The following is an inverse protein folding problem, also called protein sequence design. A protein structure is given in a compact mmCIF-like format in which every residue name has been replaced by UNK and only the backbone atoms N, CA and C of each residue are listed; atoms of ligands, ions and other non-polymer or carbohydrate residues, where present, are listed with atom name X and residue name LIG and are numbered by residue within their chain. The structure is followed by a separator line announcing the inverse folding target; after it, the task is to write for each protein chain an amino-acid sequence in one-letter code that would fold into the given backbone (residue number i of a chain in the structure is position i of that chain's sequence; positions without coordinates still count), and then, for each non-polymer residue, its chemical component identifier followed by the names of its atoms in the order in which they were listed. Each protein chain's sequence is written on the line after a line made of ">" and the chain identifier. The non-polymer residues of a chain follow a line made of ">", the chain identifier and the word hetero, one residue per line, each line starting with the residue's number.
data_IF_595082995038
#
_entry.id   IF_595082995038
#
_cell.length_a   1.000
_cell.length_b   1.000
_cell.length_c   1.000
_cell.angle_alpha   90.00
_cell.angle_beta   90.00
_cell.angle_gamma   90.00
#
_symmetry.space_group_name_H-M   'P 1'
#
loop_
_entity.id
_entity.type
_entity.pdbx_description
1 polymer ?
#
# COMPACT_ATOMS: atom_id res chain seq x y z
N UNK A 1 20.55 -15.50 2.49
CA UNK A 1 19.27 -15.26 2.34
C UNK A 1 19.25 -14.75 4.24
N UNK A 2 19.54 -13.77 5.39
CA UNK A 2 19.28 -13.81 6.61
C UNK A 2 18.01 -13.41 6.39
N UNK A 3 17.04 -13.80 7.17
CA UNK A 3 16.04 -13.89 7.59
C UNK A 3 15.72 -14.18 9.27
N UNK A 4 16.64 -12.47 9.23
CA UNK A 4 16.52 -11.63 10.60
C UNK A 4 14.64 -11.38 10.15
N UNK A 5 13.47 -10.90 11.32
CA UNK A 5 12.54 -10.99 11.02
C UNK A 5 12.36 -9.38 10.65
N UNK A 6 12.50 -9.32 9.37
CA UNK A 6 12.37 -7.71 8.78
C UNK A 6 10.67 -7.58 9.47
N UNK A 7 10.48 -6.57 10.11
CA UNK A 7 9.08 -5.95 10.67
C UNK A 7 8.88 -5.53 8.85
N UNK A 8 7.59 -5.81 8.72
CA UNK A 8 7.49 -5.43 7.56
C UNK A 8 7.13 -3.91 7.16
N UNK A 9 7.66 -3.17 6.78
CA UNK A 9 7.46 -1.66 6.59
C UNK A 9 6.30 -1.37 5.16
N UNK A 10 5.16 -0.77 5.62
CA UNK A 10 3.93 -0.13 4.80
C UNK A 10 4.00 1.03 4.61
N UNK A 11 4.25 1.62 3.60
CA UNK A 11 3.91 2.90 2.76
C UNK A 11 1.93 2.95 2.94
N UNK A 12 1.71 2.90 3.84
CA UNK A 12 0.08 3.27 3.59
C UNK A 12 -0.47 4.26 2.36
N UNK A 13 -1.07 3.96 2.05
CA UNK A 13 -2.16 5.25 1.05
C UNK A 13 -3.43 5.09 1.95
N UNK A 14 -3.81 5.40 2.74
CA UNK A 14 -5.31 4.90 3.31
C UNK A 14 -6.73 5.81 3.17
N UNK A 15 -6.98 5.26 3.39
CA UNK A 15 -8.61 5.51 3.09
C UNK A 15 -9.82 4.89 3.90
N UNK A 16 -10.92 4.87 4.30
CA UNK A 16 -11.67 4.33 5.06
C UNK A 16 -12.42 3.30 4.12
N UNK A 17 -12.95 3.56 2.79
CA UNK A 17 -13.49 3.19 1.76
C UNK A 17 -13.55 3.07 0.77
N UNK A 18 -13.17 2.10 -0.38
CA UNK A 18 -12.27 1.32 -1.46
C UNK A 18 -13.46 1.45 -2.55
N UNK A 19 -14.55 1.40 -2.26
CA UNK A 19 -15.87 1.21 -2.93
C UNK A 19 -16.84 2.24 -2.82
N UNK A 20 -16.84 3.43 -3.21
CA UNK A 20 -17.78 4.38 -3.11
C UNK A 20 -18.97 4.41 -3.87
N UNK A 21 -20.32 4.62 -3.46
CA UNK A 21 -21.31 4.50 -4.34
C UNK A 21 -21.75 6.10 -5.31
N UNK A 22 -20.81 6.51 -4.59
CA UNK A 22 -21.24 7.99 -5.99
C UNK A 22 -19.97 9.28 -5.48
N UNK A 23 -19.81 9.90 -6.59
CA UNK A 23 -18.93 11.16 -6.17
C UNK A 23 -19.16 11.73 -4.94
N UNK A 24 -17.40 11.72 -4.44
CA UNK A 24 -17.21 11.96 -3.01
C UNK A 24 -16.07 12.80 -3.02
N UNK A 25 -15.38 13.56 -2.17
CA UNK A 25 -14.32 13.32 -0.99
C UNK A 25 -13.65 12.73 -0.69
N UNK A 26 -12.67 12.39 -1.01
CA UNK A 26 -11.46 11.07 0.13
C UNK A 26 -10.52 11.53 0.33
N UNK A 27 -10.51 11.49 1.50
CA UNK A 27 -9.48 12.16 2.67
C UNK A 27 -8.36 10.92 2.81
N UNK A 28 -7.37 11.03 2.78
CA UNK A 28 -6.53 9.95 2.60
C UNK A 28 -5.48 10.48 3.84
N UNK A 29 -4.34 9.47 4.20
CA UNK A 29 -3.68 9.06 4.79
C UNK A 29 -2.16 8.90 4.37
N UNK A 30 -1.27 9.85 4.29
CA UNK A 30 0.30 8.79 4.04
C UNK A 30 0.98 8.59 5.09
N UNK A 31 1.07 7.52 5.27
CA UNK A 31 1.65 7.00 6.76
C UNK A 31 2.27 6.03 6.33
N UNK A 32 3.57 6.00 7.11
CA UNK A 32 4.67 4.70 7.02
C UNK A 32 4.72 4.06 8.64
N UNK A 33 4.53 3.23 8.45
CA UNK A 33 4.41 1.99 9.66
C UNK A 33 4.41 0.66 9.63
N UNK A 34 4.21 -0.35 10.55
CA UNK A 34 3.81 -1.49 10.37
C UNK A 34 2.46 -2.01 11.02
N UNK A 35 1.76 -2.21 10.05
CA UNK A 35 0.04 -2.06 9.85
C UNK A 35 -0.47 -2.98 11.05
N UNK A 36 -0.27 -4.32 11.00
CA UNK A 36 -0.62 -5.45 12.22
C UNK A 36 -0.29 -4.97 13.13
N UNK A 37 1.00 -5.04 13.57
CA UNK A 37 1.62 -4.49 15.34
C UNK A 37 1.24 -3.57 15.61
N UNK A 38 1.56 -2.46 14.75
CA UNK A 38 1.41 -0.70 15.21
C UNK A 38 2.85 -0.52 16.24
N UNK A 39 3.69 -1.09 16.25
CA UNK A 39 5.00 -0.94 17.15
C UNK A 39 5.70 0.11 16.50
N UNK A 40 5.90 0.74 15.33
CA UNK A 40 6.40 1.81 14.96
C UNK A 40 5.65 2.75 13.47
N UNK A 41 5.63 3.96 13.89
CA UNK A 41 5.23 4.97 13.13
C UNK A 41 6.83 5.77 12.56
N UNK A 42 7.06 5.95 11.42
CA UNK A 42 8.12 5.75 10.84
C UNK A 42 8.07 7.20 10.47
N UNK A 43 8.95 7.97 10.26
CA UNK A 43 8.39 9.69 9.91
C UNK A 43 8.70 9.28 7.98
N UNK A 44 7.88 9.88 7.65
CA UNK A 44 8.54 10.12 5.96
C UNK A 44 8.79 11.56 5.48
N UNK A 45 10.29 11.60 5.28
CA UNK A 45 10.94 12.42 5.09
C UNK A 45 10.68 13.60 4.05
N UNK A 46 9.45 13.07 2.74
CA UNK A 46 8.98 14.05 1.93
C UNK A 46 8.49 12.78 0.72
N UNK A 47 7.19 13.41 -0.47
CA UNK A 47 6.70 12.66 -0.98
C UNK A 47 7.97 13.26 -2.80
N UNK A 48 8.13 12.54 -3.30
CA UNK A 48 8.53 13.17 -4.39
C UNK A 48 7.92 13.06 -5.88
N UNK A 49 6.43 11.76 -5.87
CA UNK A 49 5.46 11.79 -6.56
C UNK A 49 4.35 11.22 -6.00
N UNK A 50 3.13 12.12 -6.30
CA UNK A 50 2.09 12.14 -5.76
C UNK A 50 0.83 12.21 -6.96
N UNK A 51 0.24 11.16 -7.85
CA UNK A 51 -0.90 10.86 -8.74
C UNK A 51 -2.07 10.72 -8.32
N UNK A 52 -2.81 11.17 -9.10
CA UNK A 52 -4.53 10.45 -9.39
C UNK A 52 -4.53 10.81 -10.65
N UNK A 53 -5.16 9.13 -11.08
CA UNK A 53 -5.78 8.93 -12.13
C UNK A 53 -6.98 8.73 -12.85
N UNK A 54 -7.62 9.10 -13.11
CA UNK A 54 -9.14 8.15 -13.80
C UNK A 54 -9.75 8.76 -15.56
N UNK A 55 -9.99 7.31 -15.81
CA UNK A 55 -9.55 7.08 -17.30
C UNK A 55 -8.66 8.04 -18.12
N UNK A 56 -7.76 7.07 -18.04
CA UNK A 56 -6.31 7.63 -18.41
C UNK A 56 -5.66 8.92 -18.26
N UNK A 57 -6.90 9.85 -17.78
CA UNK A 57 -6.13 11.16 -17.30
C UNK A 57 -5.30 10.90 -16.08
N UNK A 58 -3.78 11.57 -15.93
CA UNK A 58 -3.56 11.69 -14.81
C UNK A 58 -3.20 13.32 -14.30
N UNK A 59 -2.94 13.32 -13.06
CA UNK A 59 -3.58 14.82 -12.27
C UNK A 59 -1.82 14.63 -10.96
N UNK A 60 -0.94 15.86 -11.19
CA UNK A 60 -0.46 15.32 -9.83
C UNK A 60 -0.96 15.97 -8.85
N UNK A 61 -0.89 15.55 -7.82
CA UNK A 61 -1.74 15.80 -6.22
C UNK A 61 -0.40 16.34 -5.09
N UNK A 62 0.62 16.88 -5.75
CA UNK A 62 1.86 16.87 -4.73
C UNK A 62 1.22 18.38 -3.72
N UNK A 63 0.67 19.69 -4.28
CA UNK A 63 0.60 20.64 -4.01
C UNK A 63 -0.96 20.30 -2.96
N UNK A 64 -1.26 18.82 -2.98
CA UNK A 64 -2.44 18.64 -1.67
C UNK A 64 -1.99 18.09 -0.47
N UNK A 65 -0.89 17.96 -0.62
CA UNK A 65 -0.44 17.32 1.25
C UNK A 65 0.13 18.45 2.08
N UNK A 66 -0.71 17.83 3.23
CA UNK A 66 -0.52 18.79 4.18
C UNK A 66 0.37 17.72 5.01
N UNK A 67 1.26 18.31 6.04
CA UNK A 67 2.23 17.66 6.57
C UNK A 67 1.35 17.42 8.16
N UNK A 68 1.36 16.54 8.41
CA UNK A 68 1.12 15.83 10.05
C UNK A 68 2.10 14.91 10.60
N UNK A 69 1.39 15.25 11.90
CA UNK A 69 1.68 14.13 12.52
C UNK A 69 0.63 12.97 12.53
N UNK A 70 1.14 11.62 12.91
CA UNK A 70 0.66 10.76 12.61
C UNK A 70 0.72 9.89 14.03
N UNK A 71 0.10 9.41 14.95
CA UNK A 71 0.40 8.80 16.17
C UNK A 71 -0.31 7.12 16.35
N UNK A 72 0.80 6.59 16.47
CA UNK A 72 0.42 5.07 16.38
C UNK A 72 0.80 4.77 18.02
N UNK A 73 0.52 3.58 18.15
CA UNK A 73 0.07 3.23 19.73
C UNK A 73 1.43 3.30 20.19
N UNK A 74 2.14 2.96 19.99
CA UNK A 74 3.95 2.92 20.09
C UNK A 74 4.61 4.13 20.56
N UNK A 75 4.38 5.46 19.41
CA UNK A 75 5.17 6.76 19.09
C UNK A 75 4.18 7.69 18.14
N UNK A 76 4.74 8.55 17.66
CA UNK A 76 4.12 9.35 17.18
C UNK A 76 5.46 9.74 15.80
N UNK A 77 5.39 9.68 14.35
CA UNK A 77 5.45 9.83 13.03
C UNK A 77 5.35 10.95 12.26
N UNK A 78 6.13 11.26 11.87
CA UNK A 78 6.14 12.80 9.91
C UNK A 78 5.16 11.72 9.42
N UNK A 79 4.35 12.47 8.90
CA UNK A 79 3.21 11.61 7.88
C UNK A 79 2.37 13.16 7.21
N UNK A 80 1.69 12.53 6.03
CA UNK A 80 1.25 13.36 5.28
C UNK A 80 -0.68 13.46 5.26
N UNK A 81 -1.68 14.10 5.03
CA UNK A 81 -2.58 14.00 4.77
C UNK A 81 -2.96 14.98 3.32
N UNK A 82 -4.33 14.60 2.69
CA UNK A 82 -4.39 15.03 1.47
C UNK A 82 -5.88 14.42 1.23
N UNK A 83 -6.74 15.73 0.38
CA UNK A 83 -7.99 15.34 0.45
C UNK A 83 -7.85 15.48 -1.39
N UNK A 84 -8.84 14.24 -2.13
CA UNK A 84 -8.59 14.28 -3.35
C UNK A 84 -10.32 14.22 -3.93
N UNK A 85 -11.22 15.26 -5.09
CA UNK A 85 -12.26 14.94 -5.15
C UNK A 85 -12.66 14.00 -6.22
N UNK A 86 -13.03 12.81 -6.21
CA UNK A 86 -13.68 12.02 -6.69
C UNK A 86 -15.08 12.15 -7.16
N UNK A 87 -14.92 12.90 -8.58
CA UNK A 87 -16.34 12.94 -8.78
C UNK A 87 -16.64 12.41 -10.18
N UNK A 88 -15.81 11.78 -10.94
CA UNK A 88 -16.17 11.08 -12.18
C UNK A 88 -16.89 9.26 -11.69
N UNK A 89 -17.96 8.79 -12.01
CA UNK A 89 -17.28 7.09 -12.29
C UNK A 89 -16.58 6.36 -12.97
N UNK A 90 -15.99 5.73 -12.14
CA UNK A 90 -14.72 4.94 -12.43
C UNK A 90 -13.64 4.19 -11.41
N UNK A 91 -12.68 3.95 -11.75
CA UNK A 91 -11.56 3.68 -10.99
C UNK A 91 -10.76 4.96 -10.47
N UNK A 92 -10.44 5.48 -9.75
CA UNK A 92 -9.45 6.28 -8.83
C UNK A 92 -8.15 5.65 -8.67
N UNK A 93 -6.92 5.76 -9.24
CA UNK A 93 -5.89 5.41 -9.65
C UNK A 93 -5.13 6.66 -8.63
N UNK A 94 -4.70 6.72 -7.32
CA UNK A 94 -4.09 6.92 -6.45
C UNK A 94 -2.40 6.14 -6.30
N UNK A 95 -1.16 6.94 -6.85
CA UNK A 95 -0.10 6.41 -6.76
C UNK A 95 0.85 7.56 -6.11
N UNK A 96 1.67 6.98 -5.32
CA UNK A 96 2.31 8.17 -4.13
C UNK A 96 3.98 7.39 -4.61
N UNK A 97 4.61 7.71 -4.83
CA UNK A 97 6.41 7.93 -4.42
C UNK A 97 7.28 8.39 -3.42
N UNK A 98 7.55 8.09 -2.27
CA UNK A 98 7.61 8.92 -0.79
C UNK A 98 9.41 9.48 -1.63
N UNK A 99 9.91 9.77 -0.83
CA UNK A 99 11.67 9.82 -0.65
C UNK A 99 12.19 8.33 -0.14
N UNK A 100 13.40 7.80 -0.30
CA UNK A 100 13.92 6.87 0.09
C UNK A 100 13.68 7.13 1.88
N UNK A 101 13.51 5.63 2.61
CA UNK A 101 13.72 6.15 4.21
C UNK A 101 14.76 5.01 4.52
N UNK A 102 15.73 5.58 5.28
CA UNK A 102 16.84 5.10 5.85
C UNK A 102 16.56 4.06 7.01
N UNK A 103 16.22 2.59 6.78
CA UNK A 103 16.17 1.76 8.00
C UNK A 103 17.27 1.55 9.02
N UNK A 104 18.38 1.85 9.79
CA UNK A 104 18.98 1.65 10.74
C UNK A 104 19.39 0.54 10.95
N UNK A 105 18.13 -0.23 11.03
CA UNK A 105 19.08 -1.63 11.67
C UNK A 105 19.01 -2.55 10.58
N UNK A 106 18.72 -2.63 9.24
CA UNK A 106 19.39 -3.16 8.21
C UNK A 106 20.24 -2.22 7.52
N UNK A 107 20.68 -0.99 7.72
CA UNK A 107 21.89 0.01 6.85
C UNK A 107 21.39 -0.16 5.92
N UNK A 108 20.26 -0.13 5.24
CA UNK A 108 19.66 -0.06 3.91
C UNK A 108 18.67 0.97 3.79
N UNK A 109 18.29 1.57 2.57
CA UNK A 109 17.16 1.96 2.15
C UNK A 109 16.04 1.43 1.84
N UNK A 110 14.77 2.21 2.00
CA UNK A 110 13.72 1.97 1.83
C UNK A 110 12.54 2.35 0.95
N UNK A 111 12.19 1.99 -0.71
CA UNK A 111 11.40 3.51 -1.10
C UNK A 111 10.08 2.28 -1.74
N UNK A 112 9.12 2.86 -1.02
CA UNK A 112 7.86 1.75 -1.33
C UNK A 112 6.54 2.88 -2.71
N UNK A 113 6.40 2.00 -3.36
CA UNK A 113 5.75 3.00 -4.78
C UNK A 113 4.46 1.97 -4.21
N UNK A 114 3.31 2.75 -3.40
CA UNK A 114 2.23 2.65 -3.28
C UNK A 114 0.92 2.94 -4.24
N UNK A 115 0.48 2.11 -4.26
CA UNK A 115 -1.19 2.11 -5.15
C UNK A 115 -2.36 1.73 -4.11
N UNK A 116 -3.24 2.28 -4.45
CA UNK A 116 -4.43 2.65 -3.68
C UNK A 116 -5.62 2.72 -4.50
N UNK A 117 -6.56 1.80 -5.11
CA UNK A 117 -7.56 1.97 -6.06
C UNK A 117 -9.04 2.07 -5.37
N UNK A 118 -9.42 3.05 -6.05
CA UNK A 118 -10.95 3.55 -5.16
C UNK A 118 -12.05 3.97 -6.25
N UNK A 119 -13.25 3.14 -6.60
CA UNK A 119 -13.88 2.72 -7.35
C UNK A 119 -15.13 3.54 -6.62
N UNK A 120 -15.92 4.65 -7.87
CA UNK A 120 -17.35 5.43 -7.87
C UNK A 120 -17.82 4.76 -8.76
N UNK A 121 -19.49 4.15 -7.97
CA UNK A 121 -20.47 3.67 -8.73
C UNK A 121 -20.27 2.55 -9.60
N UNK A 122 -19.61 1.76 -9.19
CA UNK A 122 -19.11 0.49 -9.82
C UNK A 122 -18.66 0.36 -10.95
N UNK A 123 -18.42 1.07 -11.85
CA UNK A 123 -18.25 1.17 -12.91
C UNK A 123 -16.22 0.77 -13.20
N UNK A 124 -15.62 -0.34 -13.61
CA UNK A 124 -14.36 -0.24 -13.60
C UNK A 124 -13.85 0.49 -15.12
N UNK A 125 -12.79 0.98 -14.98
CA UNK A 125 -11.88 1.63 -16.18
C UNK A 125 -10.30 1.74 -16.13
N UNK A 126 -9.48 1.73 -14.94
CA UNK A 126 -8.25 1.48 -14.56
C UNK A 126 -7.59 0.48 -14.31
N UNK A 127 -8.66 -0.22 -13.37
CA UNK A 127 -8.18 -0.92 -11.57
C UNK A 127 -6.83 -1.66 -12.65
N UNK A 128 -6.97 -2.41 -13.66
CA UNK A 128 -5.60 -3.62 -13.85
C UNK A 128 -4.69 -2.80 -14.75
N UNK A 129 -4.68 -1.75 -15.08
CA UNK A 129 -3.40 -1.04 -16.34
C UNK A 129 -2.12 -1.16 -15.03
N UNK A 130 -1.27 -0.94 -16.35
CA UNK A 130 0.19 -1.86 -15.95
C UNK A 130 0.36 0.09 -16.61
N UNK A 131 0.76 0.80 -15.40
CA UNK A 131 1.69 2.00 -15.24
C UNK A 131 2.88 2.18 -15.71
N UNK A 132 3.70 0.79 -15.71
CA UNK A 132 5.13 0.58 -16.05
C UNK A 132 5.92 1.76 -14.63
N UNK A 133 5.40 1.36 -13.17
CA UNK A 133 6.19 2.43 -12.43
C UNK A 133 7.63 1.37 -12.26
N UNK A 134 8.10 1.88 -11.65
CA UNK A 134 9.70 1.58 -11.02
C UNK A 134 9.52 0.22 -10.67
N UNK A 135 8.70 0.24 -9.51
CA UNK A 135 8.12 -1.14 -8.89
C UNK A 135 6.52 -1.06 -8.98
N UNK A 136 5.67 -1.76 -9.44
CA UNK A 136 4.47 -1.86 -9.33
C UNK A 136 4.14 -3.11 -9.03
N UNK A 137 2.73 -3.50 -8.52
CA UNK A 137 1.73 -4.55 -8.45
C UNK A 137 0.59 -4.60 -9.39
N UNK A 138 0.60 -4.90 -10.71
CA UNK A 138 -0.50 -5.14 -11.36
C UNK A 138 -2.19 -6.02 -11.20
N UNK A 139 -3.15 -5.65 -10.34
CA UNK A 139 -4.00 -6.59 -10.22
C UNK A 139 -4.78 -7.08 -10.65
N UNK A 140 -4.97 -8.61 -10.98
CA UNK A 140 -5.75 -9.35 -11.51
C UNK A 140 -7.29 -9.43 -11.09
N UNK A 141 -7.32 -8.80 -9.67
CA UNK A 141 -8.77 -9.22 -9.05
C UNK A 141 -8.83 -7.74 -8.66
N UNK A 142 -10.17 -6.93 -8.91
CA UNK A 142 -10.25 -5.73 -8.60
C UNK A 142 -10.33 -5.06 -7.00
N UNK A 143 -9.21 -4.99 -6.69
CA UNK A 143 -8.77 -4.36 -5.20
C UNK A 143 -9.86 -3.82 -4.50
N UNK A 144 -10.60 -3.35 -4.98
CA UNK A 144 -12.22 -2.91 -3.69
C UNK A 144 -13.43 -3.45 -4.09
N UNK A 145 -13.35 -4.56 -4.91
CA UNK A 145 -14.24 -5.43 -4.87
C UNK A 145 -13.59 -7.41 -4.56
N UNK A 146 -13.63 -7.21 -3.46
CA UNK A 146 -12.85 -8.50 -2.63
C UNK A 146 -14.15 -9.22 -1.65
N UNK A 147 -14.18 -10.45 -1.09
CA UNK A 147 -15.44 -10.64 -0.38
C UNK A 147 -14.24 -10.90 0.88
N UNK A 148 -14.48 -11.37 1.91
CA UNK A 148 -14.05 -12.26 2.95
C UNK A 148 -14.30 -13.71 2.40
N UNK A 149 -13.14 -14.32 3.08
CA UNK A 149 -13.08 -15.97 2.26
C UNK A 149 -12.64 -15.50 0.97
N UNK A 150 -12.61 -14.47 -0.42
CA UNK A 150 -12.23 -14.31 -1.31
C UNK A 150 -10.78 -14.26 -1.51
N UNK A 151 -10.45 -13.93 -2.56
CA UNK A 151 -8.71 -14.22 -2.96
C UNK A 151 -8.02 -12.92 -3.53
N UNK A 152 -7.33 -12.23 -3.33
CA UNK A 152 -6.68 -11.69 -4.17
C UNK A 152 -5.05 -12.01 -5.30
N UNK A 153 -5.39 -11.55 -6.19
CA UNK A 153 -3.93 -11.91 -7.27
C UNK A 153 -3.64 -11.05 -8.05
N UNK A 154 -2.43 -11.02 -8.15
CA UNK A 154 -1.58 -9.72 -9.14
C UNK A 154 -0.38 -10.56 -9.99
N UNK A 155 -0.26 -9.91 -10.31
CA UNK A 155 0.96 -9.61 -10.79
C UNK A 155 1.82 -8.44 -10.57
N UNK A 156 3.53 -8.60 -10.24
CA UNK A 156 4.55 -7.73 -10.29
C UNK A 156 5.20 -7.60 -11.63
N UNK A 157 5.89 -6.40 -11.46
CA UNK A 157 6.23 -5.73 -12.49
C UNK A 157 7.42 -4.99 -12.00
N UNK A 158 8.43 -4.33 -12.70
CA UNK A 158 9.40 -3.49 -12.89
C UNK A 158 9.70 -2.83 -14.23
N UNK A 159 9.01 -1.29 -14.24
CA UNK A 159 9.29 -0.87 -15.29
C UNK A 159 8.48 -1.23 -16.50
N UNK A 160 6.95 -2.19 -16.30
CA UNK A 160 5.99 -2.95 -17.05
C UNK A 160 6.47 -3.76 -17.48
N UNK A 161 7.43 -4.76 -17.10
CA UNK A 161 8.06 -6.05 -17.43
C UNK A 161 7.56 -7.28 -16.23
N UNK A 162 7.44 -8.39 -16.22
CA UNK A 162 6.86 -8.99 -14.89
C UNK A 162 8.52 -9.66 -14.56
N UNK A 163 8.16 -9.65 -13.20
CA UNK A 163 9.18 -9.69 -11.97
C UNK A 163 8.68 -11.31 -11.74
N UNK A 164 9.44 -12.53 -12.28
CA UNK A 164 9.47 -13.72 -11.60
C UNK A 164 9.97 -13.92 -10.09
N UNK A 165 9.37 -15.24 -9.47
CA UNK A 165 10.11 -15.16 -8.41
C UNK A 165 10.19 -14.33 -7.12
N UNK A 166 9.52 -13.08 -7.21
CA UNK A 166 9.57 -12.11 -6.50
C UNK A 166 8.84 -12.66 -4.95
N UNK A 167 9.43 -12.00 -3.84
CA UNK A 167 9.29 -11.90 -2.59
C UNK A 167 8.30 -10.90 -2.65
N UNK A 168 6.85 -11.78 -1.78
CA UNK A 168 5.75 -10.59 -1.41
C UNK A 168 5.56 -10.91 0.09
N UNK A 169 5.31 -9.33 0.72
CA UNK A 169 5.11 -9.77 2.35
C UNK A 169 3.33 -9.21 2.36
N UNK A 170 3.03 -9.83 2.96
CA UNK A 170 1.52 -9.30 3.10
C UNK A 170 0.96 -9.75 5.11
N UNK A 171 0.47 -8.06 5.34
CA UNK A 171 0.15 -7.61 6.00
C UNK A 171 -1.40 -7.73 6.28
N UNK A 172 -2.51 -7.51 7.34
CA UNK A 172 -3.76 -7.29 7.70
C UNK A 172 -3.42 -5.75 8.45
N UNK A 173 -4.30 -4.66 7.70
CA UNK A 173 -4.23 -3.15 8.64
C UNK A 173 -5.39 -3.76 9.93
N UNK A 174 -4.95 -4.11 11.03
CA UNK A 174 -5.58 -4.61 12.11
C UNK A 174 -6.20 -3.61 13.41
N UNK A 175 -6.14 -2.06 12.80
CA UNK A 175 -6.01 -1.32 13.68
C UNK A 175 -6.95 -0.16 13.02
N UNK A 176 -8.01 0.74 13.43
CA UNK A 176 -8.67 1.40 12.99
C UNK A 176 -7.98 2.84 13.01
N UNK A 177 -8.07 3.45 11.74
CA UNK A 177 -7.07 4.76 11.66
C UNK A 177 -8.38 6.13 12.05
N UNK A 178 -7.95 6.54 12.72
CA UNK A 178 -9.56 7.91 13.10
C UNK A 178 -8.71 9.10 12.46
N UNK A 179 -8.92 9.44 11.30
CA UNK A 179 -9.01 10.52 10.42
C UNK A 179 -9.04 11.75 10.91
N UNK A 180 -9.62 11.94 11.75
CA UNK A 180 -9.80 13.33 12.91
C UNK A 180 -8.80 13.69 13.97
N UNK A 181 -8.23 13.14 14.50
CA UNK A 181 -6.99 12.62 15.45
C UNK A 181 -5.82 12.00 14.81
N UNK A 182 -5.83 11.80 13.34
CA UNK A 182 -4.34 10.90 12.73
C UNK A 182 -3.95 10.04 14.01
N UNK A 183 -4.37 9.14 13.94
CA UNK A 183 -4.06 8.28 14.39
C UNK A 183 -4.53 6.75 14.54
N UNK A 184 -3.84 6.07 15.17
CA UNK A 184 -4.50 4.54 15.39
C UNK A 184 -5.24 4.31 16.43
N UNK A 185 -5.96 3.16 16.43
CA UNK A 185 -7.15 2.36 17.53
C UNK A 185 -6.52 1.64 17.95
N UNK A 186 -7.24 0.59 18.33
CA UNK A 186 -7.06 -0.72 19.17
C UNK A 186 -6.71 -1.97 18.14
N UNK A 187 -6.13 -3.02 18.47
CA UNK A 187 -5.91 -4.28 17.78
C UNK A 187 -7.30 -4.71 17.49
N UNK A 188 -7.80 -5.32 15.77
CA UNK A 188 -9.15 -6.13 15.99
C UNK A 188 -8.47 -7.74 16.87
N UNK A 189 -7.50 -8.06 16.61
CA UNK A 189 -7.31 -9.49 16.81
C UNK A 189 -5.56 -9.29 16.65
N UNK A 190 -5.22 -10.49 17.82
CA UNK A 190 -4.13 -11.14 17.67
C UNK A 190 -3.58 -12.18 16.79
N UNK A 191 -2.15 -11.93 17.11
CA UNK A 191 -1.44 -13.14 15.88
C UNK A 191 -1.38 -14.35 17.08
N UNK A 192 -1.45 -15.60 16.53
CA UNK A 192 -1.08 -16.58 17.26
C UNK A 192 0.66 -16.98 17.49
N UNK A 193 1.47 -16.23 16.40
CA UNK A 193 2.65 -16.32 16.47
C UNK A 193 3.25 -14.84 15.78
N UNK A 194 4.92 -14.56 15.67
CA UNK A 194 4.95 -13.42 14.75
C UNK A 194 4.91 -13.70 13.49
N UNK A 195 5.32 -14.94 12.98
CA UNK A 195 4.66 -15.68 11.45
C UNK A 195 3.17 -15.05 10.72
N UNK A 196 2.69 -14.76 11.54
CA UNK A 196 1.21 -14.20 11.09
C UNK A 196 0.76 -12.69 11.53
N UNK A 197 2.09 -11.75 11.87
CA UNK A 197 1.90 -10.34 12.14
C UNK A 197 2.28 -10.16 10.72
N UNK A 198 3.41 -10.78 9.87
CA UNK A 198 4.09 -10.80 8.60
C UNK A 198 3.70 -12.04 8.00
N UNK A 199 3.22 -12.36 6.55
CA UNK A 199 3.23 -13.36 5.69
C UNK A 199 3.92 -12.96 4.74
N UNK A 200 4.63 -13.98 4.12
CA UNK A 200 6.05 -14.03 3.43
C UNK A 200 4.88 -14.70 2.19
N UNK A 201 4.58 -14.96 0.42
CA UNK A 201 4.91 -15.60 0.03
C UNK A 201 5.74 -15.42 -1.66
N UNK A 202 5.44 -15.88 -2.95
CA UNK A 202 6.62 -16.03 -3.37
C UNK A 202 5.29 -15.97 -5.21
N UNK A 203 5.71 -14.84 -6.00
CA UNK A 203 5.13 -15.15 -7.80
C UNK A 203 5.91 -16.08 -8.13
N UNK A 204 4.82 -16.72 -9.20
CA UNK A 204 5.44 -17.76 -9.97
C UNK A 204 6.48 -17.21 -11.07
N UNK A 205 6.45 -18.29 -12.22
CA UNK A 205 7.87 -17.65 -13.07
C UNK A 205 6.96 -16.78 -14.20
N UNK A 206 5.73 -16.02 -13.77
CA UNK A 206 5.23 -14.74 -14.65
C UNK A 206 4.92 -13.65 -13.42
N UNK A 207 5.28 -13.89 -12.50
CA UNK A 207 5.41 -12.63 -11.54
C UNK A 207 3.55 -12.65 -10.96
N UNK A 208 3.20 -13.47 -11.46
CA UNK A 208 1.87 -13.52 -11.24
C UNK A 208 1.89 -14.49 -9.23
N UNK A 209 1.27 -13.57 -8.44
CA UNK A 209 0.85 -14.27 -6.78
C UNK A 209 -0.47 -14.25 -6.98
N UNK A 210 -1.15 -15.11 -6.22
CA UNK A 210 -2.35 -15.34 -5.23
C UNK A 210 -2.44 -14.94 -3.71
N UNK A 211 -3.27 -14.92 -2.70
CA UNK A 211 -3.53 -14.98 -1.78
C UNK A 211 -5.32 -14.74 -1.46
N UNK A 212 -5.37 -15.89 -0.13
CA UNK A 212 -6.20 -16.03 0.11
C UNK A 212 -6.95 -15.10 1.24
N UNK A 213 -7.94 -14.51 1.12
CA UNK A 213 -8.07 -13.13 2.09
C UNK A 213 -9.74 -13.69 3.62
N UNK A 214 -8.50 -14.12 4.40
CA UNK A 214 -9.31 -14.89 6.05
C UNK A 214 -10.56 -13.48 6.40
N UNK A 215 -10.53 -12.31 6.16
CA UNK A 215 -10.88 -11.78 7.00
C UNK A 215 -11.33 -10.19 6.23
N UNK A 216 -12.23 -9.95 6.41
CA UNK A 216 -12.83 -8.57 5.63
C UNK A 216 -11.66 -7.52 6.59
N UNK A 217 -11.45 -6.35 5.47
CA UNK A 217 -10.67 -5.33 5.87
C UNK A 217 -9.78 -4.41 4.87
N UNK A 218 -9.01 -3.88 4.86
CA UNK A 218 -7.26 -3.86 4.36
C UNK A 218 -6.57 -4.34 4.32
N UNK A 219 -5.56 -4.97 3.22
CA UNK A 219 -4.59 -5.72 3.45
C UNK A 219 -3.54 -5.50 2.45
N UNK A 220 -2.34 -5.47 2.80
CA UNK A 220 -0.72 -4.35 1.81
C UNK A 220 -0.52 -5.91 1.87
N UNK A 221 0.11 -5.73 0.50
CA UNK A 221 1.12 -6.34 -0.48
C UNK A 221 2.26 -5.50 -0.97
N UNK A 222 3.09 -6.10 -0.42
CA UNK A 222 4.48 -5.54 -0.39
C UNK A 222 5.83 -6.18 -1.55
N UNK A 223 5.79 -6.03 -2.62
CA UNK A 223 6.74 -7.06 -3.28
C UNK A 223 8.17 -6.04 -3.32
N UNK A 224 9.11 -6.94 -2.72
CA UNK A 224 10.55 -6.08 -1.92
C UNK A 224 11.07 -6.16 -3.39
N UNK A 225 11.84 -5.06 -3.17
CA UNK A 225 13.76 -4.81 -4.05
C UNK A 225 13.36 -5.17 -5.55
N UNK A 226 12.27 -4.94 -5.82
CA UNK A 226 11.38 -5.67 -7.58
C UNK A 226 11.82 -4.11 -8.30
N UNK A 227 12.54 -2.77 -7.73
CA UNK A 227 12.61 -1.62 -8.53
C UNK A 227 13.86 -1.35 -9.35
N UNK A 228 14.45 -1.15 -9.97
CA UNK A 228 15.27 -0.45 -11.09
C UNK A 228 16.93 -0.28 -10.72
N UNK A 229 16.62 0.58 -9.49
CA UNK A 229 17.13 0.99 -8.68
C UNK A 229 17.81 0.58 -7.18
N UNK A 230 18.98 -0.11 -6.78
CA UNK A 230 19.11 -1.00 -5.86
C UNK A 230 20.17 -0.55 -4.89
N UNK A 231 20.61 0.45 -5.05
CA UNK A 231 21.27 1.71 -4.39
C UNK A 231 21.28 2.92 -4.46
N UNK A 232 21.34 3.63 -3.05
CA UNK A 232 21.44 4.79 -2.93
C UNK A 232 22.57 5.21 -1.52
N UNK A 233 23.49 6.37 -1.74
CA UNK A 233 24.73 7.10 -1.29
C UNK A 233 25.36 5.67 -0.77
N UNK A 234 25.77 4.79 -1.47
CA UNK A 234 26.92 3.47 -1.66
C UNK A 234 25.81 2.96 -0.48
N UNK A 235 24.55 2.35 -0.25
CA UNK A 235 24.08 1.55 0.56
C UNK A 235 23.06 1.04 -0.06
N UNK A 236 22.74 -0.36 -0.12
CA UNK A 236 21.34 -0.83 -0.85
C UNK A 236 20.00 -0.13 -0.31
N UNK A 237 19.70 -0.38 -1.20
CA UNK A 237 17.93 0.32 -1.91
C UNK A 237 17.05 -0.21 -2.45
N UNK A 238 15.96 -1.06 -1.21
CA UNK A 238 14.85 -1.88 -1.93
C UNK A 238 13.89 -1.07 -2.30
N UNK A 239 13.69 -0.94 -3.18
CA UNK A 239 12.44 -0.33 -4.52
C UNK A 239 11.26 -1.54 -4.03
N UNK A 240 10.60 -1.28 -3.46
CA UNK A 240 9.02 -2.37 -3.32
C UNK A 240 8.02 -1.58 -4.07
N UNK A 241 7.01 -2.87 -4.66
CA UNK A 241 6.13 -2.81 -5.41
C UNK A 241 4.69 -2.54 -3.89
N UNK A 242 4.18 -1.60 -3.79
CA UNK A 242 2.92 -1.88 -3.08
C UNK A 242 1.27 -1.65 -3.51
N UNK A 243 0.74 -2.41 -3.14
CA UNK A 243 -0.61 -2.11 -3.14
C UNK A 243 -1.37 -2.46 -2.01
N UNK A 244 -2.69 -1.79 -1.90
CA UNK A 244 -3.34 -1.63 -0.91
C UNK A 244 -5.03 -2.66 -1.41
N UNK A 245 -5.84 -3.30 -0.96
CA UNK A 245 -6.68 -3.87 -0.87
C UNK A 245 -8.16 -3.73 0.03
N UNK A 246 -8.96 -4.03 -0.35
CA UNK A 246 -10.26 -3.80 0.69
C UNK A 246 -11.30 -4.94 0.25
N UNK A 247 -11.29 -6.29 0.97
CA UNK A 247 -11.87 -7.01 1.31
C UNK A 247 -13.62 -6.94 2.54
N UNK A 248 -14.40 -6.97 1.88
CA UNK A 248 -15.48 -6.55 2.36
C UNK A 248 -16.45 -8.31 2.97
N UNK A 249 -17.07 -7.96 4.66
CA UNK A 249 -17.58 -8.97 4.81
C UNK A 249 -18.90 -9.61 4.30
N UNK A 250 -19.01 -11.13 4.10
CA UNK A 250 -20.09 -11.65 3.52
C UNK A 250 -21.30 -11.58 4.68
N UNK A 251 -22.61 -10.87 4.13
CA UNK A 251 -23.69 -11.15 5.26
C UNK A 251 -25.08 -12.28 5.17
#
# INVERSE_FOLDING_TARGET
>A
VLATGALAHFQMLYTPESALNGPSTIELRHVFNHPFADEHTMDISGIESFVAINKGKEKSMLDSLEPIEFKGNSNTGKAFASKYKAQRMGDHVLIVTPKPYFEKNEDAYIQQITKTIINVAGAPSDWDTNFKLKAEIVPLVKPYAIWEGGTFTGIVMSEGEPVPHAEIEVEFLNHDIDLKTNSMGKPYIEAPQDSFVTMGIKANKDGEFTFGIPKAGWWGFAALGVGPDTELNGKELSQDAVIWVQAKPMK
#
